data_IF_108499242274
#
_entry.id   IF_108499242274
#
_cell.length_a   1.000
_cell.length_b   1.000
_cell.length_c   1.000
_cell.angle_alpha   90.00
_cell.angle_beta   90.00
_cell.angle_gamma   90.00
#
_symmetry.space_group_name_H-M   'P 1'
#
loop_
_entity.id
_entity.type
_entity.pdbx_description
1 polymer ?
#
# COMPACT_ATOMS: atom_id res chain seq x y z
N UNK A 1 -2.06 -16.06 6.56
CA UNK A 1 -1.03 -15.23 6.03
C UNK A 1 -0.04 -15.57 6.50
N UNK A 2 0.99 -16.10 6.55
CA UNK A 2 2.15 -16.11 7.16
C UNK A 2 3.92 -15.97 6.42
N UNK A 3 3.48 -14.73 5.15
CA UNK A 3 3.99 -14.96 4.42
C UNK A 3 5.75 -14.24 4.70
N UNK A 4 5.82 -13.66 5.68
CA UNK A 4 7.22 -13.40 6.68
C UNK A 4 6.76 -13.57 8.19
N UNK A 5 7.55 -13.67 8.93
CA UNK A 5 7.60 -13.74 10.09
C UNK A 5 8.11 -12.24 10.31
N UNK A 6 7.49 -11.03 9.49
CA UNK A 6 8.12 -9.49 9.88
C UNK A 6 8.05 -9.60 11.48
N UNK A 7 8.31 -8.66 12.00
CA UNK A 7 8.13 -8.50 13.74
C UNK A 7 6.73 -7.89 13.57
N UNK A 8 6.14 -8.57 14.75
CA UNK A 8 5.07 -8.16 14.75
C UNK A 8 4.77 -6.23 14.84
N UNK A 9 5.77 -5.63 15.34
CA UNK A 9 6.05 -4.24 15.50
C UNK A 9 6.05 -4.12 13.64
N UNK A 10 6.33 -4.59 13.06
CA UNK A 10 6.86 -4.03 11.40
C UNK A 10 5.20 -4.10 10.97
N UNK A 11 4.44 -5.14 11.20
CA UNK A 11 3.07 -5.47 10.86
C UNK A 11 2.08 -4.07 11.05
N UNK A 12 2.16 -4.32 12.48
CA UNK A 12 1.15 -3.49 13.24
C UNK A 12 1.46 -1.48 12.74
N UNK A 13 2.30 -1.30 13.18
CA UNK A 13 3.19 0.09 12.83
C UNK A 13 2.70 0.00 10.80
N UNK A 14 2.23 -1.01 9.74
CA UNK A 14 1.92 -0.73 8.36
C UNK A 14 0.98 -0.72 8.12
N UNK A 15 0.03 -1.44 8.72
CA UNK A 15 -1.10 -1.93 8.98
C UNK A 15 -2.34 -0.95 9.15
N UNK A 16 -1.76 -0.98 10.81
CA UNK A 16 -3.50 -0.11 11.70
C UNK A 16 -3.28 1.23 11.25
N UNK A 17 -2.24 2.13 10.49
CA UNK A 17 -2.04 3.14 9.79
C UNK A 17 -2.86 3.47 8.72
N UNK A 18 -3.08 2.60 7.96
CA UNK A 18 -3.97 2.02 7.25
C UNK A 18 -5.12 2.39 6.90
N UNK A 19 -6.13 1.93 7.68
CA UNK A 19 -7.15 2.03 7.80
C UNK A 19 -7.34 3.33 8.41
N UNK A 20 -7.08 4.28 9.39
CA UNK A 20 -6.79 5.19 9.64
C UNK A 20 -6.83 6.73 8.51
N UNK A 21 -5.56 6.25 7.78
CA UNK A 21 -5.62 6.86 6.72
C UNK A 21 -6.39 7.20 5.69
N UNK A 22 -7.23 5.70 5.07
CA UNK A 22 -7.93 5.79 4.21
C UNK A 22 -9.59 5.77 4.83
N UNK A 23 -9.36 6.82 6.22
CA UNK A 23 -10.68 6.75 6.88
C UNK A 23 -11.60 5.53 6.75
N UNK A 24 -11.11 4.59 6.67
CA UNK A 24 -11.98 2.66 6.86
C UNK A 24 -11.65 2.14 8.45
N UNK A 25 -11.18 3.26 9.54
CA UNK A 25 -11.59 2.62 10.75
C UNK A 25 -12.54 2.49 11.36
N UNK A 26 -13.67 2.24 10.64
CA UNK A 26 -14.98 2.08 11.05
C UNK A 26 -15.57 0.74 10.03
N UNK A 27 -14.80 0.29 9.39
CA UNK A 27 -15.52 -0.89 8.66
C UNK A 27 -15.40 -1.92 9.71
N UNK A 28 -16.51 -2.89 9.43
CA UNK A 28 -16.05 -4.57 10.31
C UNK A 28 -15.21 -5.11 9.87
N UNK A 29 -15.00 -6.27 11.03
CA UNK A 29 -13.67 -7.39 10.53
C UNK A 29 -13.11 -7.85 9.30
N UNK A 30 -14.61 -8.21 8.57
CA UNK A 30 -14.77 -8.75 7.38
C UNK A 30 -14.46 -8.03 6.48
N UNK A 31 -15.05 -6.88 6.09
CA UNK A 31 -14.20 -5.73 5.27
C UNK A 31 -12.87 -5.91 5.45
N UNK A 32 -12.42 -5.22 6.68
CA UNK A 32 -10.76 -5.08 6.89
C UNK A 32 -9.94 -6.66 6.43
N UNK A 33 -10.65 -7.50 6.99
CA UNK A 33 -10.45 -8.72 6.12
C UNK A 33 -10.17 -9.06 4.61
N UNK A 34 -11.53 -8.53 4.01
CA UNK A 34 -11.02 -8.20 2.40
C UNK A 34 -10.23 -7.43 2.25
N UNK A 35 -9.81 -6.63 2.87
CA UNK A 35 -9.04 -5.27 2.11
C UNK A 35 -7.58 -5.40 2.39
N UNK A 36 -7.05 -6.30 3.68
CA UNK A 36 -5.79 -6.60 3.55
C UNK A 36 -5.64 -7.72 2.78
N UNK A 37 -6.27 -8.27 2.31
CA UNK A 37 -6.67 -9.92 1.11
C UNK A 37 -5.72 -9.04 -0.02
N UNK A 38 -6.90 -8.10 -0.78
CA UNK A 38 -6.51 -7.42 -1.61
C UNK A 38 -5.19 -6.45 -1.81
N UNK A 39 -4.90 -5.83 -0.40
CA UNK A 39 -3.44 -4.76 0.15
C UNK A 39 -2.56 -6.31 -0.14
N UNK A 40 -2.43 -7.39 0.31
CA UNK A 40 -1.11 -8.41 0.12
C UNK A 40 -1.12 -8.48 -1.28
N UNK A 41 -1.95 -8.74 -2.25
CA UNK A 41 -1.84 -9.63 -3.36
C UNK A 41 -1.43 -8.38 -4.18
N UNK A 42 -1.78 -7.06 -4.09
CA UNK A 42 -1.03 -5.96 -5.18
C UNK A 42 0.48 -5.84 -4.27
N UNK A 43 0.90 -6.29 -2.98
CA UNK A 43 2.23 -6.20 -2.76
C UNK A 43 3.24 -7.39 -3.29
N UNK A 44 2.03 -8.52 -3.24
CA UNK A 44 3.05 -9.38 -3.87
C UNK A 44 3.45 -9.26 -5.35
N UNK A 45 2.37 -9.07 -6.13
CA UNK A 45 2.32 -8.57 -7.43
C UNK A 45 3.21 -7.80 -8.01
N UNK A 46 3.05 -6.58 -6.89
CA UNK A 46 4.39 -5.40 -7.14
C UNK A 46 5.86 -5.98 -7.23
N UNK A 47 6.29 -6.31 -5.30
CA UNK A 47 7.48 -7.38 -4.77
C UNK A 47 7.91 -8.41 -6.39
N UNK A 48 6.92 -8.96 -6.71
CA UNK A 48 7.27 -10.38 -7.90
C UNK A 48 8.00 -9.82 -9.54
N UNK A 49 6.99 -8.48 -9.54
CA UNK A 49 7.14 -7.46 -11.04
C UNK A 49 8.45 -6.56 -10.54
N UNK A 50 8.92 -5.92 -9.68
CA UNK A 50 9.64 -5.04 -9.60
C UNK A 50 10.68 -5.78 -8.91
N UNK A 51 10.66 -5.77 -7.59
CA UNK A 51 12.31 -6.21 -6.67
C UNK A 51 12.72 -7.90 -6.90
N UNK A 52 11.72 -9.00 -7.28
CA UNK A 52 12.16 -10.28 -8.05
C UNK A 52 13.21 -10.04 -9.29
N UNK A 53 11.70 -8.96 -10.40
CA UNK A 53 12.08 -9.37 -11.54
C UNK A 53 13.48 -9.15 -11.99
N UNK A 54 14.33 -8.05 -11.29
CA UNK A 54 15.38 -6.83 -11.61
C UNK A 54 16.38 -8.35 -11.17
N UNK A 55 15.85 -8.85 -10.80
CA UNK A 55 17.20 -10.33 -10.03
C UNK A 55 17.23 -11.38 -10.88
N UNK A 56 15.77 -11.82 -10.84
CA UNK A 56 15.39 -13.06 -11.64
C UNK A 56 14.96 -12.64 -13.30
N UNK A 57 15.95 -13.96 -14.33
CA UNK A 57 14.92 -13.51 -15.67
C UNK A 57 13.87 -13.88 -15.99
N UNK A 58 12.97 -13.05 -16.80
CA UNK A 58 11.26 -13.34 -17.10
C UNK A 58 11.19 -15.13 -17.06
N UNK A 59 12.19 -15.76 -17.80
CA UNK A 59 12.17 -17.03 -17.99
C UNK A 59 11.89 -18.05 -16.00
N UNK A 60 13.57 -17.47 -15.59
CA UNK A 60 13.11 -18.45 -14.39
C UNK A 60 11.98 -18.18 -13.80
N UNK A 61 11.40 -16.86 -13.46
CA UNK A 61 10.11 -16.20 -13.01
C UNK A 61 9.43 -16.93 -13.44
N UNK A 62 8.71 -17.01 -15.01
CA UNK A 62 8.16 -17.63 -15.03
C UNK A 62 7.90 -19.40 -15.19
N UNK A 63 8.87 -20.19 -14.73
CA UNK A 63 9.55 -21.15 -14.26
C UNK A 63 8.90 -21.02 -12.86
N UNK A 64 9.15 -20.36 -11.63
CA UNK A 64 8.64 -20.34 -10.63
C UNK A 64 6.98 -20.27 -10.73
N UNK A 65 6.84 -19.55 -11.21
CA UNK A 65 5.17 -19.01 -11.29
C UNK A 65 4.24 -20.13 -12.05
N UNK A 66 4.40 -21.28 -13.07
CA UNK A 66 4.21 -22.27 -13.46
C UNK A 66 4.68 -23.31 -11.95
N UNK A 67 5.26 -23.48 -11.67
CA UNK A 67 6.13 -24.17 -10.56
C UNK A 67 4.76 -24.41 -9.46
N UNK A 68 4.90 -23.26 -9.12
CA UNK A 68 4.05 -23.06 -7.98
C UNK A 68 3.17 -21.67 -8.07
N UNK A 69 2.02 -21.77 -9.14
CA UNK A 69 0.61 -21.06 -8.97
C UNK A 69 0.32 -20.06 -8.09
N UNK A 70 -0.43 -19.06 -7.72
CA UNK A 70 -0.10 -18.20 -6.79
C UNK A 70 -1.81 -18.26 -6.54
N UNK A 71 -2.32 -19.06 -6.42
CA UNK A 71 -3.88 -19.41 -6.33
C UNK A 71 -4.33 -19.65 -4.86
N UNK A 72 -3.17 -20.55 -4.34
CA UNK A 72 -3.19 -21.21 -2.70
C UNK A 72 -2.30 -20.80 -1.76
N UNK A 73 -2.81 -20.42 -0.53
CA UNK A 73 -1.64 -19.74 0.12
C UNK A 73 -0.43 -21.02 0.43
N UNK A 74 -0.86 -22.16 0.09
CA UNK A 74 0.60 -23.12 0.51
C UNK A 74 1.70 -23.16 -0.93
N UNK A 75 0.99 -23.10 -2.18
CA UNK A 75 1.60 -22.48 -3.08
C UNK A 75 2.03 -21.42 -2.95
N UNK A 76 2.01 -19.93 -2.85
CA UNK A 76 2.30 -18.61 -2.39
C UNK A 76 3.32 -18.91 -1.16
N UNK A 77 3.12 -19.36 -0.52
CA UNK A 77 4.57 -20.32 0.86
C UNK A 77 5.31 -20.26 -0.07
N UNK A 78 5.18 -21.81 -0.43
CA UNK A 78 6.30 -22.65 -1.57
C UNK A 78 7.20 -21.55 -2.84
N UNK A 79 6.46 -21.03 -3.01
CA UNK A 79 6.83 -19.90 -4.64
C UNK A 79 8.35 -19.04 -3.52
N UNK A 80 7.34 -18.23 -2.24
CA UNK A 80 8.29 -17.65 -1.49
C UNK A 80 9.65 -18.07 -0.77
N UNK A 81 9.56 -19.37 -0.73
CA UNK A 81 10.46 -19.86 -0.16
C UNK A 81 11.62 -20.29 -1.03
N UNK A 82 11.34 -20.39 -2.52
CA UNK A 82 12.10 -20.46 -3.79
C UNK A 82 12.79 -19.52 -3.92
N UNK A 83 12.13 -18.17 -4.07
CA UNK A 83 12.41 -16.67 -4.08
C UNK A 83 13.35 -16.30 -3.35
N UNK A 84 13.53 -17.14 -1.88
CA UNK A 84 14.14 -16.54 -0.95
C UNK A 84 15.77 -17.28 -1.30
N UNK A 85 15.83 -18.18 -1.81
CA UNK A 85 16.85 -19.55 -1.98
C UNK A 85 17.88 -18.72 -3.29
N UNK A 86 16.89 -17.96 -4.27
CA UNK A 86 17.29 -17.40 -5.55
C UNK A 86 17.57 -15.72 -4.82
N UNK A 87 16.88 -15.27 -4.62
CA UNK A 87 17.03 -12.94 -4.43
C UNK A 87 17.57 -13.68 -2.93
N UNK A 88 18.82 -12.61 -2.83
CA UNK A 88 19.40 -12.14 -1.28
C UNK A 88 18.20 -11.31 -1.27
N UNK A 89 18.18 -11.24 0.39
CA UNK A 89 17.64 -10.56 1.27
C UNK A 89 15.45 -10.53 0.87
N UNK A 90 15.01 -11.16 0.72
CA UNK A 90 13.79 -11.37 0.07
C UNK A 90 12.85 -10.53 1.10
N UNK A 91 13.20 -10.78 2.35
CA UNK A 91 12.23 -9.90 3.91
C UNK A 91 12.33 -8.15 3.43
N UNK A 92 13.83 -7.90 3.34
CA UNK A 92 14.21 -6.21 3.17
C UNK A 92 13.07 -6.12 2.31
N UNK A 93 13.42 -6.73 0.57
CA UNK A 93 12.75 -5.86 -0.60
C UNK A 93 11.27 -6.47 -0.58
N UNK A 94 10.56 -7.32 0.42
CA UNK A 94 9.23 -7.38 0.45
C UNK A 94 8.84 -6.44 1.64
N UNK A 95 9.14 -5.90 2.27
CA UNK A 95 8.81 -4.73 3.17
C UNK A 95 9.25 -3.52 2.40
N UNK A 96 10.05 -3.35 1.67
CA UNK A 96 10.15 -2.25 0.82
C UNK A 96 9.10 -2.31 -0.09
N UNK A 97 8.82 -3.38 -0.66
CA UNK A 97 7.34 -3.20 -1.75
C UNK A 97 6.36 -2.77 -0.91
N UNK A 98 5.87 -3.16 0.73
CA UNK A 98 4.86 -2.95 1.22
C UNK A 98 5.28 -1.49 1.74
N UNK A 99 6.20 -0.45 1.86
CA UNK A 99 6.36 0.35 1.38
C UNK A 99 5.96 1.34 0.80
N UNK A 100 6.08 1.12 -0.29
CA UNK A 100 6.25 1.32 -1.90
C UNK A 100 4.56 1.31 -2.05
N UNK A 101 4.16 0.29 -2.08
CA UNK A 101 2.69 -0.06 -2.37
C UNK A 101 1.71 1.14 -1.08
N UNK A 102 1.93 0.92 0.09
CA UNK A 102 1.70 1.93 0.98
C UNK A 102 1.56 3.26 0.35
N UNK A 103 2.68 3.73 -0.02
CA UNK A 103 2.85 5.18 -0.30
C UNK A 103 2.32 5.28 -1.45
N UNK A 104 2.06 4.39 -2.75
CA UNK A 104 1.30 4.93 -3.95
C UNK A 104 -0.04 4.95 -3.27
N UNK A 105 -0.47 4.23 -2.84
CA UNK A 105 -1.82 3.89 -2.07
C UNK A 105 -2.35 5.33 -1.62
N UNK A 106 -1.71 5.56 -0.60
CA UNK A 106 -2.18 7.07 -0.02
C UNK A 106 -2.13 8.15 -0.64
N UNK A 107 -0.41 8.38 -1.42
CA UNK A 107 -0.84 9.54 -2.82
C UNK A 107 -2.03 9.65 -3.84
N UNK A 108 -2.38 8.09 -4.09
CA UNK A 108 -3.86 8.39 -4.87
C UNK A 108 -5.08 8.53 -4.35
N UNK A 109 -5.10 7.83 -2.79
CA UNK A 109 -6.15 8.79 -1.92
C UNK A 109 -5.92 10.22 -1.75
N UNK A 110 -5.42 10.90 -1.55
CA UNK A 110 -4.36 12.25 -1.49
C UNK A 110 -5.25 12.94 -2.16
N UNK A 111 -4.32 12.57 -3.75
CA UNK A 111 -4.45 13.03 -4.86
C UNK A 111 -5.67 13.06 -5.35
N UNK A 112 -6.93 12.11 -5.47
CA UNK A 112 -8.54 11.77 -5.16
C UNK A 112 -9.36 12.62 -4.23
N UNK A 113 -8.94 13.21 -2.99
CA UNK A 113 -9.43 14.08 -1.96
C UNK A 113 -9.20 15.35 -2.66
N UNK A 114 -8.21 15.75 -3.15
CA UNK A 114 -7.64 17.10 -3.33
C UNK A 114 -8.24 17.69 -4.97
N UNK A 115 -8.92 16.67 -5.74
CA UNK A 115 -9.25 16.97 -7.04
C UNK A 115 -10.63 16.77 -6.76
N UNK A 116 -11.47 16.26 -5.57
CA UNK A 116 -12.79 16.04 -4.94
C UNK A 116 -13.10 17.94 -4.60
N UNK A 117 -12.07 18.27 -3.43
CA UNK A 117 -12.25 19.47 -2.85
C UNK A 117 -12.04 20.70 -3.97
N UNK A 118 -11.51 20.56 -5.27
CA UNK A 118 -11.38 21.57 -6.12
C UNK A 118 -12.58 21.62 -6.82
N UNK A 119 -12.92 20.44 -6.40
CA UNK A 119 -14.22 20.57 -8.03
C UNK A 119 -15.31 21.32 -7.37
N UNK A 120 -15.04 20.81 -6.04
CA UNK A 120 -16.12 21.35 -4.69
C UNK A 120 -15.78 23.09 -4.63
N UNK A 121 -14.79 23.06 -4.88
CA UNK A 121 -14.56 24.86 -4.34
C UNK A 121 -14.88 25.59 -5.91
N UNK A 122 -15.11 25.44 -6.75
CA UNK A 122 -15.29 25.64 -8.14
C UNK A 122 -16.66 25.48 -8.62
N UNK A 123 -17.59 24.68 -8.13
CA UNK A 123 -18.90 24.73 -8.11
C UNK A 123 -19.71 25.12 -6.63
N UNK A 124 -19.20 25.87 -6.01
CA UNK A 124 -19.34 26.30 -4.30
C UNK A 124 -20.09 27.73 -4.57
N UNK A 125 -21.06 28.51 -4.78
CA UNK A 125 -21.27 29.93 -4.36
C UNK A 125 -21.41 30.20 -3.12
N UNK A 126 -21.18 30.09 -2.02
CA UNK A 126 -20.75 30.46 -0.90
C UNK A 126 -19.77 30.62 -0.17
N UNK A 127 -19.44 32.23 -0.22
CA UNK A 127 -18.07 32.24 0.31
C UNK A 127 -17.14 31.26 1.49
N UNK A 128 -18.44 31.33 2.28
CA UNK A 128 -17.65 30.38 3.91
C UNK A 128 -17.36 28.98 2.98
N UNK A 129 -18.14 28.26 2.62
CA UNK A 129 -17.55 27.02 2.54
C UNK A 129 -16.82 26.98 1.31
N UNK A 130 -16.51 27.76 0.59
CA UNK A 130 -14.97 27.32 -0.31
C UNK A 130 -14.50 27.81 0.55
N UNK A 131 -13.92 28.76 1.32
CA UNK A 131 -13.18 28.84 2.59
C UNK A 131 -12.91 27.28 3.16
N UNK A 132 -14.09 26.69 3.53
CA UNK A 132 -13.66 25.40 4.04
C UNK A 132 -13.11 24.82 3.21
N UNK A 133 -13.78 24.16 2.12
CA UNK A 133 -13.09 23.42 1.23
C UNK A 133 -11.45 23.74 0.65
N UNK A 134 -10.90 24.82 0.55
CA UNK A 134 -9.78 25.54 0.59
C UNK A 134 -8.84 25.06 1.27
N UNK A 135 -9.31 25.12 3.06
CA UNK A 135 -8.72 24.63 4.08
C UNK A 135 -8.28 22.95 3.85
N UNK A 136 -9.49 22.15 3.42
CA UNK A 136 -9.30 20.86 3.60
C UNK A 136 -8.66 20.73 2.23
N UNK A 137 -8.41 20.99 1.12
CA UNK A 137 -7.41 21.04 0.01
C UNK A 137 -5.97 21.57 0.40
N UNK A 138 -5.87 22.61 1.31
CA UNK A 138 -4.33 22.86 1.56
C UNK A 138 -3.94 21.80 2.72
N UNK A 139 -4.63 21.29 3.73
CA UNK A 139 -4.24 19.93 4.41
C UNK A 139 -3.89 18.92 3.88
N UNK A 140 -4.56 18.40 3.16
CA UNK A 140 -4.27 17.71 1.55
C UNK A 140 -3.50 17.56 0.87
N UNK A 141 -2.84 18.82 0.68
CA UNK A 141 -1.55 18.97 -0.03
C UNK A 141 -0.51 19.09 0.71
N UNK A 142 -0.67 19.45 2.43
CA UNK A 142 0.67 18.93 3.17
C UNK A 142 0.90 17.56 3.81
N UNK A 143 -0.49 16.50 3.40
CA UNK A 143 -0.45 15.19 3.59
C UNK A 143 0.48 14.61 2.21
N UNK A 144 0.32 15.21 1.41
CA UNK A 144 0.78 14.95 -0.02
C UNK A 144 2.63 15.15 0.13
N UNK A 145 3.02 16.49 0.60
CA UNK A 145 4.03 16.63 0.76
C UNK A 145 4.77 15.71 2.11
N UNK A 146 4.04 15.17 3.06
CA UNK A 146 4.49 14.58 4.15
C UNK A 146 4.77 13.08 3.56
N UNK A 147 4.16 13.05 2.74
CA UNK A 147 4.18 11.42 1.66
C UNK A 147 5.70 11.12 1.13
N UNK A 148 5.42 12.19 0.41
CA UNK A 148 7.12 12.78 -0.21
C UNK A 148 8.14 12.50 0.35
N UNK A 149 8.44 13.48 1.87
CA UNK A 149 9.09 13.64 2.68
C UNK A 149 9.55 12.23 3.22
N UNK A 150 8.73 11.16 3.70
CA UNK A 150 8.66 9.56 4.11
C UNK A 150 8.21 10.18 5.51
N UNK A 151 7.59 11.45 5.78
CA UNK A 151 6.86 11.57 7.29
C UNK A 151 5.30 10.89 7.46
N UNK A 152 5.24 9.89 7.57
CA UNK A 152 4.31 8.86 7.93
C UNK A 152 3.42 9.28 9.30
N UNK A 153 4.30 9.71 10.29
CA UNK A 153 3.33 10.34 11.59
C UNK A 153 2.41 11.37 11.45
N UNK A 154 2.71 12.67 10.23
CA UNK A 154 2.42 13.76 9.97
C UNK A 154 0.56 13.43 9.32
N UNK A 155 0.45 12.18 8.93
CA UNK A 155 -0.44 11.85 8.29
C UNK A 155 -1.70 11.37 9.77
N UNK A 156 -1.33 11.44 10.65
CA UNK A 156 -2.28 11.08 11.37
C UNK A 156 -2.79 12.18 12.48
N UNK A 157 -2.50 13.03 12.29
CA UNK A 157 -2.18 14.28 13.40
C UNK A 157 -3.25 15.25 12.71
#
# INVERSE_FOLDING_TARGET
MKLFDLREEDKTLLILDFFSLFGLSELDDERKSSFLTDLSRLVFEYFMGDKVQNILTSEQLNELMQKYPPSSEENVQALMDEVNKLVPGVEDRYLEALLEVKAHLATEHVITKMKGYKTLMEEEAHPGKKEEYKKLFDDMSAKLQAIHDGKWELLLA
#
